data_IF_409881089528
#
_entry.id   IF_409881089528
#
_cell.length_a   1.000
_cell.length_b   1.000
_cell.length_c   1.000
_cell.angle_alpha   90.00
_cell.angle_beta   90.00
_cell.angle_gamma   90.00
#
_symmetry.space_group_name_H-M   'P 1'
#
loop_
_entity.id
_entity.type
_entity.pdbx_description
1 polymer ?
#
# COMPACT_ATOMS: atom_id res chain seq x y z
N UNK A 1 10.89 -4.54 -42.97
CA UNK A 1 11.96 -4.78 -42.62
C UNK A 1 11.45 -5.43 -40.70
N UNK A 2 11.33 -6.37 -40.89
CA UNK A 2 11.07 -6.93 -39.34
C UNK A 2 11.85 -6.52 -38.30
N UNK A 3 11.25 -5.86 -37.33
CA UNK A 3 12.26 -5.72 -36.02
C UNK A 3 12.44 -6.80 -35.31
N UNK A 4 13.32 -7.69 -35.79
CA UNK A 4 13.56 -9.02 -34.48
C UNK A 4 13.74 -8.88 -33.01
N UNK A 5 12.35 -8.79 -32.65
CA UNK A 5 12.11 -9.10 -31.72
C UNK A 5 13.39 -10.02 -30.58
N UNK A 6 14.52 -9.28 -30.17
CA UNK A 6 15.34 -10.07 -29.13
C UNK A 6 14.09 -10.51 -28.32
N UNK A 7 13.97 -11.59 -27.83
CA UNK A 7 13.10 -12.34 -26.95
C UNK A 7 14.48 -11.81 -25.68
N UNK A 8 14.18 -11.51 -24.56
CA UNK A 8 15.14 -11.67 -23.77
C UNK A 8 15.09 -12.26 -23.01
N UNK A 9 16.68 -12.90 -22.44
CA UNK A 9 16.35 -14.41 -21.49
C UNK A 9 15.18 -14.04 -19.98
N UNK A 10 14.55 -14.76 -19.74
CA UNK A 10 13.46 -14.51 -18.77
C UNK A 10 14.67 -14.41 -17.50
N UNK A 11 14.13 -13.56 -16.71
CA UNK A 11 14.80 -13.77 -14.89
C UNK A 11 14.58 -14.75 -14.55
N UNK A 12 15.69 -15.27 -13.55
CA UNK A 12 15.72 -16.12 -12.70
C UNK A 12 15.20 -15.37 -11.71
N UNK A 13 13.77 -16.15 -10.98
CA UNK A 13 13.54 -15.41 -9.97
C UNK A 13 12.92 -16.52 -8.86
N UNK A 14 12.52 -16.15 -7.77
CA UNK A 14 12.35 -17.31 -6.29
C UNK A 14 11.72 -16.75 -5.68
N UNK A 15 10.65 -17.36 -4.63
CA UNK A 15 9.58 -17.31 -3.95
C UNK A 15 9.94 -17.53 -2.60
N UNK A 16 10.24 -17.04 -1.56
CA UNK A 16 10.50 -17.13 -0.18
C UNK A 16 9.34 -17.20 0.72
N UNK A 17 8.77 -18.40 1.28
CA UNK A 17 7.20 -18.66 1.83
C UNK A 17 6.29 -18.77 0.84
N UNK A 18 6.09 -20.37 1.60
CA UNK A 18 4.80 -21.27 0.36
C UNK A 18 3.40 -20.55 1.18
N UNK A 19 3.55 -19.84 2.22
CA UNK A 19 2.06 -19.32 2.29
C UNK A 19 1.13 -18.75 1.17
N UNK A 20 -0.13 -18.26 1.42
CA UNK A 20 -1.06 -17.91 0.95
C UNK A 20 -0.74 -16.91 -0.21
N UNK A 21 0.40 -15.65 0.12
CA UNK A 21 1.24 -14.65 -0.62
C UNK A 21 1.84 -15.19 -1.85
N UNK A 22 2.51 -16.07 -0.90
CA UNK A 22 3.75 -16.82 -1.85
C UNK A 22 3.12 -17.91 -3.16
N UNK A 23 2.10 -18.34 -2.47
CA UNK A 23 1.24 -18.92 -3.94
C UNK A 23 0.64 -17.97 -4.90
N UNK A 24 0.41 -17.12 -4.84
CA UNK A 24 -0.09 -16.28 -5.45
C UNK A 24 1.06 -15.80 -6.52
N UNK A 25 2.50 -15.25 -6.11
CA UNK A 25 3.66 -14.53 -6.45
C UNK A 25 4.10 -16.09 -7.50
N UNK A 26 3.91 -17.00 -6.62
CA UNK A 26 4.75 -18.63 -7.76
C UNK A 26 3.95 -18.53 -8.89
N UNK A 27 2.34 -18.47 -8.84
CA UNK A 27 1.39 -18.98 -9.97
C UNK A 27 1.65 -17.49 -10.63
N UNK A 28 1.89 -16.20 -10.12
CA UNK A 28 1.81 -15.29 -11.39
C UNK A 28 3.40 -15.40 -12.33
N UNK A 29 4.62 -15.30 -11.19
CA UNK A 29 5.55 -15.67 -12.06
C UNK A 29 5.93 -16.76 -13.00
N UNK A 30 5.00 -18.20 -12.82
CA UNK A 30 4.65 -19.14 -13.43
C UNK A 30 4.27 -18.76 -14.71
N UNK A 31 3.67 -17.84 -14.64
CA UNK A 31 2.78 -17.35 -16.08
C UNK A 31 3.05 -16.23 -16.86
N UNK A 32 4.44 -15.60 -16.49
CA UNK A 32 4.92 -14.32 -16.85
C UNK A 32 6.27 -14.74 -18.02
N UNK A 33 5.66 -14.27 -19.23
CA UNK A 33 7.15 -14.96 -19.80
C UNK A 33 8.50 -14.57 -19.86
N UNK A 34 8.80 -13.09 -18.99
CA UNK A 34 9.52 -12.70 -17.96
C UNK A 34 10.27 -12.95 -16.82
N UNK A 35 9.93 -14.27 -16.64
CA UNK A 35 10.10 -14.75 -15.31
C UNK A 35 10.27 -16.08 -15.78
N UNK A 36 11.20 -16.81 -15.17
CA UNK A 36 11.79 -18.32 -14.51
C UNK A 36 12.03 -18.58 -13.16
N UNK A 37 10.42 -19.00 -13.10
CA UNK A 37 10.80 -19.82 -11.50
C UNK A 37 11.65 -20.45 -11.40
N UNK A 38 12.80 -20.32 -10.25
CA UNK A 38 13.62 -21.28 -10.42
C UNK A 38 13.88 -22.01 -8.88
N UNK A 39 12.94 -21.28 -8.22
CA UNK A 39 13.04 -22.46 -6.84
C UNK A 39 11.34 -21.61 -5.78
N UNK A 40 11.15 -22.52 -5.15
CA UNK A 40 9.75 -21.92 -3.68
C UNK A 40 10.70 -22.64 -2.64
N UNK A 41 10.59 -21.54 -1.35
CA UNK A 41 11.77 -22.05 -0.15
C UNK A 41 10.42 -22.06 0.89
N UNK A 42 10.32 -22.49 1.51
CA UNK A 42 9.70 -23.00 2.94
C UNK A 42 10.36 -23.71 3.80
N UNK A 43 10.63 -23.15 5.21
CA UNK A 43 11.04 -24.19 6.01
C UNK A 43 10.19 -25.19 6.81
N UNK A 44 8.68 -25.39 6.17
CA UNK A 44 7.87 -26.59 6.40
C UNK A 44 8.30 -27.11 4.20
N UNK A 45 9.34 -27.72 4.09
CA UNK A 45 9.61 -28.14 3.42
C UNK A 45 8.41 -28.98 2.70
N UNK A 46 7.79 -29.56 3.15
CA UNK A 46 6.29 -30.52 2.12
C UNK A 46 5.29 -29.37 1.60
N UNK A 47 5.53 -28.10 2.45
CA UNK A 47 4.50 -27.14 1.67
C UNK A 47 4.85 -25.95 0.61
N UNK A 48 6.73 -26.46 0.61
CA UNK A 48 7.38 -25.90 -0.53
C UNK A 48 7.06 -26.80 -1.86
N UNK A 49 7.05 -28.08 -1.52
CA UNK A 49 6.77 -28.98 -2.71
C UNK A 49 5.70 -29.00 -2.87
N UNK A 50 4.68 -29.09 -2.15
CA UNK A 50 3.77 -29.44 -2.64
C UNK A 50 3.11 -27.73 -3.70
N UNK A 51 3.73 -26.82 -3.78
CA UNK A 51 3.50 -25.54 -4.14
C UNK A 51 4.68 -25.81 -5.26
N UNK A 52 5.46 -25.71 -5.24
CA UNK A 52 6.46 -26.48 -6.38
C UNK A 52 6.05 -27.11 -7.54
N UNK A 53 5.70 -28.10 -7.53
CA UNK A 53 5.28 -29.55 -7.97
C UNK A 53 3.95 -28.73 -8.86
N UNK A 54 2.81 -27.83 -8.62
CA UNK A 54 2.03 -27.41 -9.37
C UNK A 54 2.53 -26.29 -10.79
N UNK A 55 3.95 -25.73 -10.28
CA UNK A 55 4.75 -24.71 -11.39
C UNK A 55 5.87 -25.55 -11.57
N UNK A 56 6.20 -26.16 -11.64
CA UNK A 56 7.23 -27.43 -12.22
C UNK A 56 8.59 -26.22 -11.96
N UNK A 57 9.04 -26.33 -10.80
CA UNK A 57 9.90 -26.01 -10.42
C UNK A 57 10.61 -26.57 -9.09
N UNK A 58 11.89 -26.91 -8.47
CA UNK A 58 12.72 -26.70 -6.92
C UNK A 58 11.47 -26.44 -6.55
N UNK A 59 11.81 -27.39 -5.01
CA UNK A 59 11.72 -26.70 -3.71
C UNK A 59 13.10 -27.08 -2.71
N UNK A 60 13.10 -25.81 -1.93
CA UNK A 60 14.23 -25.89 -0.90
C UNK A 60 13.46 -25.24 0.69
N UNK A 61 14.30 -25.87 1.62
CA UNK A 61 13.90 -26.33 3.23
C UNK A 61 14.60 -24.63 3.49
N UNK A 62 15.62 -23.97 2.90
CA UNK A 62 15.94 -22.85 3.41
C UNK A 62 16.48 -22.36 2.20
N UNK A 63 16.99 -20.74 2.25
CA UNK A 63 17.47 -19.57 1.61
C UNK A 63 18.91 -20.34 0.89
N UNK A 64 19.73 -20.67 1.86
CA UNK A 64 21.08 -21.00 1.60
C UNK A 64 20.82 -22.23 0.99
N UNK A 65 20.12 -23.11 0.91
CA UNK A 65 19.76 -24.59 -0.09
C UNK A 65 19.26 -23.96 -1.40
N UNK A 66 18.25 -22.83 -1.61
CA UNK A 66 18.09 -22.22 -3.00
C UNK A 66 19.47 -21.42 -3.57
N UNK A 67 20.39 -20.55 -2.51
CA UNK A 67 21.47 -20.17 -2.83
C UNK A 67 22.74 -20.81 -3.43
N UNK A 68 22.65 -21.92 -3.09
CA UNK A 68 23.96 -22.98 -3.66
C UNK A 68 23.34 -23.94 -5.06
N UNK A 69 22.03 -23.60 -4.76
CA UNK A 69 21.41 -24.49 -6.25
C UNK A 69 21.60 -23.55 -6.92
N UNK A 70 21.28 -22.19 -6.96
CA UNK A 70 20.82 -21.61 -8.39
C UNK A 70 21.77 -19.95 -7.66
N UNK A 71 22.90 -19.84 -8.57
CA UNK A 71 24.19 -18.78 -8.11
C UNK A 71 23.96 -17.82 -9.21
N UNK A 72 23.11 -18.09 -10.26
CA UNK A 72 22.82 -17.00 -11.32
C UNK A 72 21.29 -16.42 -10.67
N UNK A 73 20.79 -16.79 -9.63
CA UNK A 73 19.06 -16.08 -8.94
C UNK A 73 19.39 -14.28 -8.88
N UNK A 74 18.81 -13.71 -9.80
CA UNK A 74 18.87 -12.38 -9.93
C UNK A 74 17.17 -11.82 -8.71
N UNK A 75 16.32 -12.23 -8.65
CA UNK A 75 15.92 -11.73 -8.45
C UNK A 75 14.53 -12.41 -7.07
N UNK A 76 14.05 -12.03 -6.30
CA UNK A 76 13.28 -12.80 -5.03
C UNK A 76 12.28 -12.29 -4.43
N UNK A 77 10.66 -12.65 -4.41
CA UNK A 77 9.91 -12.47 -3.39
C UNK A 77 10.14 -13.06 -2.19
N UNK A 78 10.28 -12.16 -1.39
CA UNK A 78 9.88 -12.21 0.27
C UNK A 78 8.33 -11.81 0.57
N UNK A 79 7.62 -13.77 0.88
CA UNK A 79 6.08 -13.68 1.19
C UNK A 79 5.99 -14.33 2.48
N UNK A 80 6.88 -14.25 3.37
CA UNK A 80 6.96 -14.83 4.83
C UNK A 80 6.52 -14.01 6.58
N UNK A 81 6.21 -14.46 7.26
CA UNK A 81 6.02 -13.55 8.30
C UNK A 81 6.59 -12.55 8.37
N UNK A 82 5.98 -10.82 9.14
CA UNK A 82 6.78 -9.82 9.25
C UNK A 82 8.33 -9.91 9.79
N UNK A 83 8.02 -10.68 10.70
CA UNK A 83 9.30 -10.70 11.56
C UNK A 83 10.93 -11.52 11.30
N UNK A 84 10.48 -12.19 9.30
CA UNK A 84 11.75 -12.84 9.24
C UNK A 84 12.00 -11.83 8.04
N UNK A 85 11.29 -10.92 7.28
CA UNK A 85 11.59 -9.97 6.36
C UNK A 85 13.07 -9.62 6.33
N UNK A 86 13.56 -8.80 7.52
CA UNK A 86 14.51 -8.67 7.62
C UNK A 86 15.94 -9.09 7.48
N UNK A 87 16.01 -10.54 8.31
CA UNK A 87 17.00 -11.42 8.22
C UNK A 87 17.11 -12.15 6.67
N UNK A 88 16.10 -12.21 5.83
CA UNK A 88 16.11 -13.25 4.86
C UNK A 88 16.49 -11.86 3.38
N UNK A 89 16.08 -10.29 3.66
CA UNK A 89 15.98 -9.35 2.55
C UNK A 89 17.66 -9.10 2.81
N UNK A 90 18.28 -9.26 4.32
CA UNK A 90 20.08 -8.65 4.54
C UNK A 90 20.60 -10.09 3.44
N UNK A 91 19.81 -11.26 3.99
CA UNK A 91 20.72 -12.51 3.00
C UNK A 91 20.75 -12.49 1.46
N UNK A 92 19.60 -11.86 0.90
CA UNK A 92 19.29 -11.89 -0.91
C UNK A 92 20.35 -10.31 -1.33
N UNK A 93 20.35 -9.18 -0.66
CA UNK A 93 20.82 -7.84 -0.93
C UNK A 93 21.63 -8.25 -0.15
N UNK A 94 22.58 -8.76 0.55
CA UNK A 94 24.03 -8.73 0.53
C UNK A 94 24.83 -9.51 -0.56
N UNK A 95 23.82 -10.31 -1.38
CA UNK A 95 24.84 -10.68 -2.44
C UNK A 95 24.05 -10.41 -4.27
N UNK A 96 23.68 -9.26 -3.86
CA UNK A 96 23.72 -8.44 -5.00
C UNK A 96 22.01 -8.81 -5.67
N UNK A 97 21.02 -9.52 -5.17
CA UNK A 97 19.72 -10.62 -5.23
C UNK A 97 18.70 -9.31 -5.19
N UNK A 98 18.05 -8.78 -6.64
CA UNK A 98 16.96 -7.79 -6.10
C UNK A 98 15.94 -8.76 -5.30
N UNK A 99 15.13 -7.24 -4.86
CA UNK A 99 14.37 -7.69 -3.80
C UNK A 99 12.45 -7.48 -3.70
N UNK A 100 11.69 -7.88 -4.08
CA UNK A 100 10.52 -7.87 -3.59
C UNK A 100 10.16 -8.26 -2.50
N UNK A 101 9.52 -7.30 -1.01
CA UNK A 101 9.20 -7.46 0.02
C UNK A 101 7.88 -7.42 0.62
N UNK A 102 6.62 -8.25 1.18
CA UNK A 102 5.41 -8.45 1.19
C UNK A 102 5.38 -7.36 2.43
N UNK A 103 4.24 -6.49 2.40
CA UNK A 103 4.10 -5.53 3.30
C UNK A 103 3.66 -6.18 4.46
N UNK A 104 3.63 -5.63 6.20
CA UNK A 104 4.61 -4.37 6.15
C UNK A 104 6.19 -4.70 5.61
N UNK A 105 7.20 -3.60 5.30
CA UNK A 105 8.29 -4.29 4.67
C UNK A 105 9.37 -4.42 5.77
N UNK A 106 9.30 -4.09 7.33
CA UNK A 106 9.64 -4.98 8.31
C UNK A 106 9.09 -4.57 9.60
N UNK A 107 9.46 -5.24 10.34
CA UNK A 107 8.84 -5.27 11.86
C UNK A 107 8.99 -3.83 12.48
N UNK A 108 10.08 -3.29 12.53
CA UNK A 108 10.22 -1.52 13.01
C UNK A 108 10.62 -0.90 11.96
N UNK A 109 10.40 0.31 12.46
CA UNK A 109 11.03 1.36 11.34
C UNK A 109 12.55 1.21 11.57
N UNK A 110 13.69 0.85 12.52
CA UNK A 110 15.45 0.94 12.30
C UNK A 110 15.34 -0.31 10.76
N UNK A 111 14.95 -1.49 11.13
CA UNK A 111 14.40 -2.76 10.56
C UNK A 111 14.65 -2.46 8.81
N UNK A 112 13.14 -1.22 8.77
CA UNK A 112 12.74 -1.08 7.54
C UNK A 112 14.25 -0.03 6.58
N UNK A 113 14.46 1.14 7.57
CA UNK A 113 15.53 2.25 7.30
C UNK A 113 17.31 1.42 6.93
N UNK A 114 17.22 0.38 7.78
CA UNK A 114 18.32 -0.24 7.66
C UNK A 114 18.42 -1.51 5.84
N UNK A 115 17.24 -1.72 5.42
CA UNK A 115 17.02 -2.62 4.12
C UNK A 115 16.95 -1.35 3.08
N UNK A 116 16.24 -0.38 3.47
CA UNK A 116 16.45 0.63 2.55
C UNK A 116 17.90 1.54 1.79
N UNK A 117 19.30 1.16 3.55
CA UNK A 117 20.34 1.71 3.19
C UNK A 117 20.86 0.42 2.96
N UNK A 118 21.11 -0.51 2.97
CA UNK A 118 21.43 -1.69 2.30
C UNK A 118 21.29 -1.78 0.77
N UNK A 119 20.16 -1.84 0.60
CA UNK A 119 19.92 -2.15 -1.03
C UNK A 119 20.10 -0.89 -1.58
N UNK A 120 19.89 0.15 -1.65
CA UNK A 120 21.07 1.54 -2.25
C UNK A 120 22.47 1.17 -2.11
N UNK A 121 23.21 1.12 -0.75
CA UNK A 121 24.53 0.58 -0.96
C UNK A 121 24.83 -0.66 -1.98
N UNK A 122 24.03 -1.43 -1.78
CA UNK A 122 24.35 -2.41 -3.32
C UNK A 122 23.87 -2.61 -4.57
N UNK A 123 22.92 -1.44 -4.75
CA UNK A 123 22.52 -0.77 -6.07
C UNK A 123 21.42 -1.84 -6.19
N UNK A 124 21.01 -2.71 -5.31
CA UNK A 124 19.61 -3.36 -5.49
C UNK A 124 18.31 -2.99 -5.73
N UNK A 125 17.25 -3.18 -6.46
CA UNK A 125 16.16 -2.94 -6.39
C UNK A 125 15.39 -3.66 -5.26
N UNK A 126 14.94 -2.73 -4.67
CA UNK A 126 13.95 -2.74 -3.49
C UNK A 126 12.68 -2.52 -3.34
N UNK A 127 11.89 -3.42 -3.64
CA UNK A 127 9.86 -3.37 -3.80
C UNK A 127 9.32 -3.35 -3.05
N UNK A 128 8.58 -2.87 -1.87
CA UNK A 128 7.54 -3.42 -1.52
C UNK A 128 5.97 -3.61 -1.76
N UNK A 129 5.44 -4.79 -0.86
CA UNK A 129 4.24 -5.91 -1.59
C UNK A 129 3.00 -4.53 -1.01
N UNK A 130 3.39 -3.43 -1.38
CA UNK A 130 1.67 -2.71 -1.36
C UNK A 130 0.70 -3.07 -2.61
N UNK A 131 0.34 -4.31 -2.97
CA UNK A 131 -0.22 -4.65 -3.91
C UNK A 131 -1.78 -3.29 -4.15
N UNK A 132 -2.53 -2.60 -3.11
CA UNK A 132 -3.10 -1.85 -3.59
C UNK A 132 -2.84 -0.28 -4.44
N UNK A 133 -1.46 -0.14 -4.62
CA UNK A 133 -0.71 1.11 -5.34
C UNK A 133 -1.45 0.72 -6.63
N UNK A 134 -1.52 -0.58 -7.08
CA UNK A 134 -1.50 -1.44 -8.15
C UNK A 134 -3.20 -1.53 -8.42
N UNK A 135 -3.69 -1.19 -7.74
CA UNK A 135 -5.49 -1.38 -7.93
C UNK A 135 -5.74 -0.55 -9.04
N UNK A 136 -6.87 -0.41 -9.87
CA UNK A 136 -7.53 -0.10 -11.07
C UNK A 136 -7.56 1.28 -10.69
N UNK A 137 -8.07 1.61 -9.69
CA UNK A 137 -8.73 2.92 -9.24
C UNK A 137 -7.77 3.69 -8.43
N UNK A 138 -6.68 3.45 -7.89
CA UNK A 138 -5.67 4.17 -7.98
C UNK A 138 -4.74 4.20 -9.00
N UNK A 139 -4.64 3.31 -10.02
CA UNK A 139 -4.02 3.93 -11.41
C UNK A 139 -4.52 4.97 -12.45
N UNK A 140 -6.10 4.86 -12.04
CA UNK A 140 -6.78 5.89 -12.89
C UNK A 140 -6.67 7.50 -12.46
N UNK A 141 -6.96 7.40 -11.21
CA UNK A 141 -6.36 8.54 -10.25
C UNK A 141 -5.08 9.44 -10.39
N UNK A 142 -3.86 8.20 -10.56
CA UNK A 142 -2.42 9.25 -11.43
C UNK A 142 -2.96 9.65 -12.51
N UNK A 143 -3.63 9.63 -13.41
CA UNK A 143 -3.55 10.25 -14.95
C UNK A 143 -4.17 11.83 -14.26
N UNK A 144 -4.56 11.90 -13.09
CA UNK A 144 -5.12 13.29 -12.72
C UNK A 144 -4.39 13.92 -11.99
N UNK A 145 -3.87 15.36 -12.42
CA UNK A 145 -3.40 15.95 -11.36
C UNK A 145 -4.07 16.58 -10.43
N UNK A 146 -3.74 16.20 -9.20
CA UNK A 146 -4.34 16.45 -7.74
C UNK A 146 -3.37 17.20 -7.02
N UNK A 147 -4.20 18.25 -6.21
CA UNK A 147 -3.56 19.03 -5.12
C UNK A 147 -4.06 18.12 -4.11
N UNK A 148 -4.01 17.51 -3.19
CA UNK A 148 -4.92 17.29 -1.89
C UNK A 148 -5.06 18.17 -0.84
N UNK A 149 -5.80 18.59 -0.56
CA UNK A 149 -5.92 19.62 0.72
C UNK A 149 -6.87 18.79 2.02
N UNK A 150 -7.35 17.64 1.88
CA UNK A 150 -8.46 17.46 2.38
C UNK A 150 -8.22 15.74 2.07
N UNK A 151 -8.29 14.20 2.65
CA UNK A 151 -8.34 13.08 2.51
C UNK A 151 -9.45 12.52 2.90
N UNK A 152 -10.30 11.74 2.69
CA UNK A 152 -10.78 10.76 3.89
C UNK A 152 -10.76 9.42 3.04
N UNK A 153 -10.52 8.76 4.06
CA UNK A 153 -10.40 7.28 3.50
C UNK A 153 -11.21 6.29 4.91
N UNK A 154 -12.20 5.26 4.53
CA UNK A 154 -12.50 4.26 4.98
C UNK A 154 -12.06 2.84 4.28
N UNK A 155 -11.44 2.02 5.14
CA UNK A 155 -11.57 0.63 4.82
C UNK A 155 -11.95 -0.48 6.33
N UNK A 156 -13.13 -0.42 5.58
CA UNK A 156 -13.94 -1.32 6.85
C UNK A 156 -14.54 -3.03 6.29
N UNK A 157 -14.03 -3.58 6.82
CA UNK A 157 -14.39 -5.42 6.40
C UNK A 157 -14.96 -6.38 7.33
N UNK A 158 -15.35 -7.01 7.53
CA UNK A 158 -15.97 -8.40 8.30
C UNK A 158 -14.35 -9.12 9.00
N UNK A 159 -14.77 -8.76 10.20
CA UNK A 159 -13.80 -10.22 11.16
C UNK A 159 -13.45 -11.42 10.05
N UNK A 160 -12.26 -11.81 9.88
CA UNK A 160 -11.90 -13.30 9.34
C UNK A 160 -10.71 -13.87 10.17
N UNK A 161 -10.89 -13.95 11.35
CA UNK A 161 -9.51 -14.23 12.63
C UNK A 161 -8.71 -14.99 12.03
N UNK A 162 -8.21 -13.82 11.38
CA UNK A 162 -6.65 -14.13 10.28
C UNK A 162 -5.93 -12.88 11.15
N UNK A 163 -4.45 -12.73 11.08
CA UNK A 163 -3.67 -11.50 11.46
C UNK A 163 -4.37 -10.78 12.38
N UNK A 164 -4.76 -11.99 13.69
CA UNK A 164 -5.31 -11.42 14.69
C UNK A 164 -4.11 -11.21 15.69
N UNK A 165 -3.33 -11.46 15.66
CA UNK A 165 -1.58 -11.31 16.23
C UNK A 165 -1.28 -9.94 16.00
N UNK A 166 -1.86 -8.95 15.26
CA UNK A 166 -1.66 -7.74 14.83
C UNK A 166 -2.92 -6.88 14.78
N UNK A 167 -2.34 -5.48 15.04
CA UNK A 167 -3.41 -4.52 15.01
C UNK A 167 -3.72 -4.11 13.27
N UNK A 168 -5.51 -3.41 13.42
CA UNK A 168 -5.86 -3.04 12.18
C UNK A 168 -5.08 -2.11 11.66
N UNK A 169 -4.03 -1.43 12.10
CA UNK A 169 -2.78 -0.47 11.72
C UNK A 169 -2.41 -1.13 10.34
N UNK A 170 -1.74 -2.16 11.19
CA UNK A 170 -0.34 -2.42 10.50
C UNK A 170 -1.25 -3.65 9.41
N UNK A 171 -2.56 -4.45 9.70
CA UNK A 171 -3.14 -5.16 8.59
C UNK A 171 -3.90 -5.09 7.97
N UNK A 172 -4.96 -3.53 7.98
CA UNK A 172 -5.49 -2.66 7.07
C UNK A 172 -5.47 -1.48 6.68
N UNK A 173 -4.89 -0.44 7.38
CA UNK A 173 -4.62 0.63 7.45
C UNK A 173 -3.20 1.31 6.90
N UNK A 174 -2.37 0.19 6.81
CA UNK A 174 -0.90 0.27 6.03
C UNK A 174 -1.33 0.67 4.46
N UNK A 175 -2.11 -0.01 3.85
CA UNK A 175 -2.16 -0.13 2.43
C UNK A 175 -2.77 1.52 2.12
N UNK A 176 -3.49 2.49 3.01
CA UNK A 176 -4.29 3.41 2.69
C UNK A 176 -3.36 4.55 3.16
N UNK A 177 -2.44 4.46 3.93
CA UNK A 177 -1.17 4.87 4.58
C UNK A 177 -0.10 5.28 3.11
N UNK A 178 0.06 4.07 2.49
CA UNK A 178 0.92 4.28 1.54
C UNK A 178 0.11 5.10 0.53
N UNK A 179 -0.84 4.44 -0.24
CA UNK A 179 -2.15 5.21 -1.05
C UNK A 179 -1.76 7.04 -0.71
N UNK A 180 -2.52 7.33 0.34
CA UNK A 180 -2.42 8.45 0.86
C UNK A 180 -0.59 9.38 0.82
N UNK A 181 0.12 8.45 0.76
CA UNK A 181 1.78 9.42 0.84
C UNK A 181 1.84 9.56 -0.74
N UNK A 182 1.49 8.51 -1.70
CA UNK A 182 2.08 8.64 -3.05
C UNK A 182 1.20 9.74 -3.58
N UNK A 183 -0.47 10.14 -2.92
CA UNK A 183 -0.72 11.23 -3.57
C UNK A 183 -0.69 12.40 -2.76
N UNK A 184 -0.13 12.97 -1.82
CA UNK A 184 0.40 13.98 -1.15
C UNK A 184 1.69 14.24 -1.21
N UNK A 185 2.79 13.05 -1.44
CA UNK A 185 4.12 13.55 -1.17
C UNK A 185 5.11 14.47 -0.24
N UNK A 186 4.45 14.77 0.62
CA UNK A 186 5.13 15.58 1.87
C UNK A 186 5.02 14.73 3.18
N UNK A 187 6.45 15.26 3.66
CA UNK A 187 6.54 15.09 5.25
C UNK A 187 4.94 15.23 6.17
N UNK A 188 5.36 14.52 6.97
CA UNK A 188 4.05 14.18 8.02
C UNK A 188 4.43 14.95 9.20
N UNK A 189 3.84 16.39 9.58
CA UNK A 189 3.97 16.79 10.46
C UNK A 189 3.70 17.02 11.74
N UNK A 190 2.12 15.94 11.97
CA UNK A 190 1.65 15.33 13.16
C UNK A 190 0.55 14.21 12.81
N UNK A 191 0.49 13.57 13.90
CA UNK A 191 -0.63 12.52 13.99
C UNK A 191 -1.19 12.72 15.04
N UNK A 192 -2.91 12.40 14.71
CA UNK A 192 -3.38 11.73 16.04
C UNK A 192 -4.54 10.89 15.83
N UNK A 193 -4.51 10.06 16.79
CA UNK A 193 -4.95 9.01 16.88
C UNK A 193 -5.86 8.08 17.27
N UNK A 194 -7.20 7.40 17.23
CA UNK A 194 -7.55 6.73 18.72
C UNK A 194 -7.70 4.88 17.82
N UNK A 195 -7.81 4.04 18.62
CA UNK A 195 -8.16 2.55 18.79
C UNK A 195 -9.01 2.00 19.62
N UNK A 196 -9.33 1.03 19.51
CA UNK A 196 -9.85 0.02 20.13
C UNK A 196 -9.86 -0.94 19.79
N UNK A 197 -9.70 -1.76 21.24
CA UNK A 197 -9.61 -3.36 20.85
C UNK A 197 -10.82 -4.27 21.66
N UNK A 198 -11.57 -5.30 20.97
CA UNK A 198 -12.83 -5.16 20.85
C UNK A 198 -12.64 -6.90 21.25
N UNK A 199 -12.23 -7.55 20.34
CA UNK A 199 -12.19 -9.49 20.31
C UNK A 199 -10.35 -9.29 20.89
N UNK A 200 -9.63 -9.08 19.96
CA UNK A 200 -8.36 -9.25 20.25
C UNK A 200 -7.51 -8.55 21.26
N UNK A 201 -6.14 -8.27 21.53
CA UNK A 201 -5.25 -8.05 22.10
C UNK A 201 -4.59 -6.38 21.48
N UNK A 202 -4.86 -6.24 20.44
CA UNK A 202 -4.53 -5.10 19.73
C UNK A 202 -5.92 -4.44 19.07
N UNK A 203 -6.00 -3.15 17.91
CA UNK A 203 -6.95 -2.25 18.28
C UNK A 203 -7.65 -2.82 16.93
N UNK A 204 -8.87 -3.44 17.13
CA UNK A 204 -9.89 -3.61 15.84
C UNK A 204 -10.85 -2.93 15.18
N UNK A 205 -10.19 -1.56 15.92
CA UNK A 205 -10.81 -0.42 14.81
C UNK A 205 -9.74 0.79 15.33
N UNK A 206 -9.47 1.94 14.71
CA UNK A 206 -8.47 2.85 14.40
C UNK A 206 -8.84 3.89 13.52
N UNK A 207 -8.82 4.96 14.11
CA UNK A 207 -9.05 6.20 13.16
C UNK A 207 -7.93 7.28 13.52
N UNK A 208 -7.26 7.70 12.41
CA UNK A 208 -5.84 8.37 12.24
C UNK A 208 -6.04 9.98 11.65
N UNK A 209 -5.95 10.87 12.25
CA UNK A 209 -5.47 12.09 11.78
C UNK A 209 -3.82 12.50 11.31
N UNK A 210 -4.02 12.36 10.20
CA UNK A 210 -2.45 12.82 9.26
C UNK A 210 -2.49 14.47 9.10
N UNK A 211 -1.60 14.89 9.51
CA UNK A 211 -1.94 16.27 9.20
C UNK A 211 -0.13 16.47 8.32
N UNK A 212 0.19 16.54 7.12
CA UNK A 212 1.39 16.85 6.63
C UNK A 212 1.84 18.53 6.40
N UNK A 213 2.87 18.87 6.16
CA UNK A 213 3.64 19.69 6.09
C UNK A 213 3.37 20.98 5.29
N UNK A 214 2.06 20.90 3.89
CA UNK A 214 1.89 21.31 3.04
C UNK A 214 0.82 21.64 2.96
N UNK A 215 0.13 21.61 4.89
CA UNK A 215 -1.01 21.58 5.18
C UNK A 215 -2.49 20.67 5.00
N UNK A 216 -2.20 19.59 3.73
CA UNK A 216 -3.12 18.93 3.33
C UNK A 216 -3.21 17.44 4.84
N UNK A 217 -4.27 17.58 5.39
CA UNK A 217 -4.70 16.28 5.92
C UNK A 217 -5.64 15.32 5.84
N UNK A 218 -5.03 14.14 6.37
CA UNK A 218 -5.53 12.86 5.68
C UNK A 218 -6.39 12.28 7.23
N UNK A 219 -7.88 12.05 6.72
CA UNK A 219 -8.29 11.27 7.84
C UNK A 219 -8.75 9.27 7.75
N UNK A 220 -7.82 8.91 8.15
CA UNK A 220 -7.76 7.25 7.59
C UNK A 220 -8.89 6.42 8.87
N UNK A 221 -9.65 5.97 8.58
CA UNK A 221 -10.02 4.86 9.34
C UNK A 221 -10.21 3.41 9.00
N UNK A 222 -9.59 2.09 9.86
CA UNK A 222 -10.07 1.03 9.55
C UNK A 222 -10.21 0.11 10.54
N UNK A 223 -11.86 -0.84 10.37
CA UNK A 223 -12.21 -1.60 10.84
C UNK A 223 -11.79 -2.98 10.49
N UNK A 224 -11.95 -3.99 11.49
CA UNK A 224 -12.34 -5.18 11.01
C UNK A 224 -13.97 -5.70 11.66
N UNK A 225 -14.72 -4.78 12.78
CA UNK A 225 -15.27 -5.13 13.25
C UNK A 225 -16.49 -5.09 12.68
N UNK A 226 -17.05 -5.22 11.19
CA UNK A 226 -18.21 -4.98 10.41
C UNK A 226 -18.86 -5.96 10.28
N UNK A 227 -20.14 -5.61 9.35
CA UNK A 227 -20.71 -6.32 8.76
C UNK A 227 -20.75 -6.49 6.98
N UNK A 228 -20.14 -5.42 6.97
CA UNK A 228 -20.49 -5.68 5.78
C UNK A 228 -19.08 -4.81 5.44
N UNK A 229 -18.08 -4.81 4.11
CA UNK A 229 -16.94 -4.18 3.33
C UNK A 229 -17.30 -3.38 2.73
N UNK A 230 -16.62 -2.08 2.72
CA UNK A 230 -15.94 -0.84 2.72
C UNK A 230 -14.78 -0.43 2.05
N UNK A 231 -14.59 -0.06 1.03
CA UNK A 231 -13.46 0.29 0.55
C UNK A 231 -13.55 1.84 -0.13
N UNK A 232 -13.48 2.81 0.55
CA UNK A 232 -13.61 4.18 -0.09
C UNK A 232 -12.70 5.22 0.52
N UNK A 233 -12.44 6.28 -0.27
CA UNK A 233 -11.33 7.06 -0.81
C UNK A 233 -12.42 8.18 -1.35
N UNK A 234 -12.33 10.00 -0.37
CA UNK A 234 -12.93 11.17 -0.93
C UNK A 234 -11.16 11.94 -0.90
N UNK A 235 -11.52 12.44 -1.76
CA UNK A 235 -10.12 13.84 -1.70
C UNK A 235 -10.73 14.87 -2.29
N UNK A 236 -10.12 16.09 -1.61
CA UNK A 236 -10.91 17.54 -1.85
C UNK A 236 -9.52 18.09 -2.19
N UNK A 237 -9.31 18.67 -3.46
CA UNK A 237 -8.46 19.68 -3.96
C UNK A 237 -9.38 21.12 -4.18
N UNK A 238 -8.28 22.28 -4.44
CA UNK A 238 -8.85 23.53 -4.74
C UNK A 238 -9.84 23.58 -6.08
N UNK A 239 -9.36 22.82 -7.10
CA UNK A 239 -9.81 22.42 -8.36
C UNK A 239 -10.60 20.71 -8.84
N UNK A 240 -10.63 20.29 -7.55
CA UNK A 240 -11.44 19.04 -8.01
C UNK A 240 -11.77 18.23 -6.58
N UNK A 241 -13.23 17.76 -6.94
CA UNK A 241 -12.95 16.66 -6.16
C UNK A 241 -13.36 15.01 -6.34
N UNK A 242 -12.58 13.94 -5.57
CA UNK A 242 -13.11 12.74 -6.03
C UNK A 242 -13.20 11.98 -5.04
N UNK A 243 -13.95 11.54 -5.51
CA UNK A 243 -15.17 9.73 -4.77
C UNK A 243 -14.59 8.48 -5.80
N UNK A 244 -14.21 7.71 -4.81
CA UNK A 244 -13.86 6.17 -5.33
C UNK A 244 -14.25 5.36 -4.46
N UNK A 245 -14.70 4.36 -4.96
CA UNK A 245 -14.82 2.56 -4.43
C UNK A 245 -14.11 1.80 -4.95
N UNK A 246 -13.16 1.37 -4.30
CA UNK A 246 -11.96 0.27 -4.59
C UNK A 246 -12.52 -0.90 -4.62
N UNK A 247 -13.70 -1.22 -4.09
CA UNK A 247 -14.26 -2.79 -4.26
C UNK A 247 -15.27 -2.57 -5.38
N UNK A 248 -16.16 -1.64 -5.75
CA UNK A 248 -16.75 -1.57 -6.99
C UNK A 248 -16.00 -1.60 -8.41
N UNK A 249 -14.69 -1.01 -7.92
CA UNK A 249 -13.90 -0.77 -9.03
C UNK A 249 -14.59 0.66 -9.81
N UNK A 250 -15.13 1.41 -9.38
CA UNK A 250 -15.62 3.26 -9.80
C UNK A 250 -15.16 4.05 -8.97
N UNK A 251 -15.21 5.04 -9.47
CA UNK A 251 -14.71 6.62 -9.27
C UNK A 251 -15.24 7.76 -9.75
N UNK A 252 -15.27 8.97 -9.71
CA UNK A 252 -15.69 10.48 -10.23
C UNK A 252 -14.53 11.24 -9.68
N UNK A 253 -14.55 12.36 -10.47
CA UNK A 253 -13.48 13.09 -10.36
C UNK A 253 -14.37 14.44 -10.95
N UNK A 254 -14.63 15.42 -10.27
CA UNK A 254 -15.38 16.42 -10.38
C UNK A 254 -14.46 17.21 -10.25
N UNK A 255 -14.15 17.92 -11.41
CA UNK A 255 -13.49 19.71 -12.06
C UNK A 255 -14.18 20.56 -11.48
N UNK A 256 -13.94 21.62 -11.09
CA UNK A 256 -14.55 23.06 -11.49
C UNK A 256 -14.22 23.34 -12.65
N UNK A 257 -15.48 23.56 -13.36
CA UNK A 257 -15.80 24.20 -14.90
C UNK A 257 -14.64 25.48 -14.91
N UNK A 258 -14.33 25.66 -16.27
CA UNK A 258 -13.34 26.65 -16.77
C UNK A 258 -13.61 28.10 -16.65
N UNK A 259 -15.58 27.77 -16.55
CA UNK A 259 -16.31 29.46 -16.28
C UNK A 259 -16.17 30.15 -15.12
N UNK A 260 -14.89 30.66 -15.00
CA UNK A 260 -14.64 31.72 -13.76
C UNK A 260 -15.44 32.58 -13.94
N UNK A 261 -15.92 32.98 -14.63
CA UNK A 261 -16.47 34.12 -15.08
C UNK A 261 -18.40 34.19 -14.42
N UNK A 262 -19.22 32.63 -14.46
CA UNK A 262 -20.01 32.12 -13.50
C UNK A 262 -19.64 32.06 -12.23
N UNK A 263 -18.38 31.30 -11.70
CA UNK A 263 -18.24 31.27 -10.62
C UNK A 263 -17.89 32.55 -9.53
N UNK A 264 -17.09 33.75 -10.25
CA UNK A 264 -17.09 35.27 -9.83
C UNK A 264 -18.70 35.66 -9.99
N UNK A 265 -19.34 35.42 -10.63
CA UNK A 265 -20.63 36.18 -10.02
C UNK A 265 -21.09 35.08 -8.81
N UNK A 266 -21.14 34.33 -8.93
CA UNK A 266 -21.67 33.38 -7.57
C UNK A 266 -21.21 33.55 -6.44
N UNK A 267 -19.84 33.80 -6.43
CA UNK A 267 -18.97 34.30 -5.22
C UNK A 267 -19.10 36.23 -4.98
N UNK A 268 -19.53 36.66 -5.77
CA UNK A 268 -19.98 38.23 -5.53
C UNK A 268 -21.61 38.37 -5.07
N UNK A 269 -22.62 37.14 -5.53
CA UNK A 269 -23.39 37.15 -5.16
C UNK A 269 -23.65 37.03 -3.68
N UNK A 270 -22.89 35.90 -3.37
CA UNK A 270 -22.31 35.45 -1.93
C UNK A 270 -21.71 36.78 -0.78
N UNK A 271 -21.25 37.70 -1.32
CA UNK A 271 -20.02 38.57 -0.50
C UNK A 271 -21.20 39.50 -0.57
N UNK A 272 -22.40 39.69 -1.39
CA UNK A 272 -23.28 40.88 -1.41
C UNK A 272 -24.10 40.88 -0.67
N UNK A 273 -24.82 39.62 -0.47
CA UNK A 273 -26.23 39.35 0.54
C UNK A 273 -25.90 38.10 1.49
N UNK A 274 -26.40 38.77 2.72
CA UNK A 274 -26.49 38.04 4.09
C UNK A 274 -26.57 36.46 3.72
N UNK A 275 -28.45 36.57 3.14
CA UNK A 275 -28.99 35.22 2.62
C UNK A 275 -29.31 35.03 0.92
N UNK A 276 -28.45 35.01 -0.35
CA UNK A 276 -28.32 34.68 -1.38
C UNK A 276 -28.96 34.20 -1.95
N UNK A 277 -30.74 34.59 -2.49
CA UNK A 277 -31.25 33.22 -3.13
C UNK A 277 -30.51 32.30 -4.25
N UNK A 278 -29.96 31.22 -3.49
CA UNK A 278 -29.31 30.28 -4.50
C UNK A 278 -30.28 29.10 -5.28
N UNK A 279 -31.35 29.32 -5.27
CA UNK A 279 -32.11 28.25 -5.81
C UNK A 279 -32.90 28.22 -7.28
N UNK A 280 -32.13 28.93 -7.97
CA UNK A 280 -32.08 28.75 -9.45
C UNK A 280 -30.67 28.58 -10.26
N UNK A 281 -29.79 28.16 -8.94
CA UNK A 281 -28.05 27.85 -9.92
C UNK A 281 -28.21 26.26 -9.70
N UNK A 282 -27.75 25.87 -10.65
CA UNK A 282 -27.50 24.73 -11.37
C UNK A 282 -26.13 24.15 -10.89
N UNK A 283 -26.05 23.89 -10.44
CA UNK A 283 -24.87 23.11 -9.59
C UNK A 283 -23.61 22.44 -10.49
N UNK A 284 -24.91 21.50 -11.77
CA UNK A 284 -23.70 20.99 -13.11
C UNK A 284 -23.81 21.45 -13.49
N UNK A 285 -23.63 22.93 -14.06
CA UNK A 285 -23.38 23.82 -14.92
C UNK A 285 -21.88 24.62 -14.33
N UNK A 286 -21.96 24.50 -12.93
CA UNK A 286 -20.15 24.68 -12.35
C UNK A 286 -19.27 23.75 -12.24
N UNK A 287 -19.84 22.39 -12.65
CA UNK A 287 -18.82 21.25 -12.49
C UNK A 287 -18.47 20.53 -13.82
N UNK A 288 -17.69 20.31 -13.96
CA UNK A 288 -17.59 19.09 -14.93
C UNK A 288 -17.21 17.63 -14.42
N UNK A 289 -17.83 16.47 -14.70
CA UNK A 289 -17.91 14.94 -14.22
C UNK A 289 -17.11 13.91 -14.76
N UNK A 290 -15.97 13.78 -14.39
CA UNK A 290 -15.29 12.46 -15.12
C UNK A 290 -15.81 11.21 -14.17
N UNK A 291 -15.99 10.40 -15.26
CA UNK A 291 -15.86 9.03 -14.48
C UNK A 291 -14.53 8.58 -15.07
N UNK A 292 -14.04 7.70 -13.80
CA UNK A 292 -12.84 7.45 -14.10
C UNK A 292 -12.83 5.89 -14.90
N UNK A 293 -11.89 6.01 -16.05
CA UNK A 293 -11.94 5.04 -16.70
C UNK A 293 -10.77 3.56 -16.12
N UNK A 294 -11.44 2.67 -15.74
CA UNK A 294 -10.82 1.59 -14.97
C UNK A 294 -10.75 0.43 -15.96
N UNK A 295 -9.67 -0.18 -15.46
CA UNK A 295 -9.41 -1.36 -16.11
C UNK A 295 -9.80 -2.44 -15.30
N UNK A 296 -9.32 -4.25 -15.57
CA UNK A 296 -9.53 -5.18 -14.60
C UNK A 296 -8.57 -5.64 -14.78
N UNK A 297 -6.63 -5.33 -14.29
CA UNK A 297 -5.92 -6.03 -14.46
C UNK A 297 -5.75 -6.42 -13.02
N UNK A 298 -5.25 -7.31 -13.07
CA UNK A 298 -5.13 -8.10 -11.77
C UNK A 298 -3.46 -7.17 -10.82
N UNK A 299 -4.33 -6.44 -9.69
CA UNK A 299 -3.18 -5.24 -8.90
C UNK A 299 -1.63 -6.67 -8.76
N UNK A 300 -2.22 -7.48 -8.09
CA UNK A 300 -0.92 -8.35 -7.95
C UNK A 300 0.43 -8.74 -8.47
N UNK A 301 0.07 -9.12 -10.25
CA UNK A 301 0.22 -9.09 -11.30
C UNK A 301 0.94 -8.13 -11.89
N UNK A 302 0.39 -6.55 -11.70
CA UNK A 302 0.61 -5.58 -11.77
C UNK A 302 1.95 -5.49 -11.42
N UNK A 303 2.21 -5.80 -10.12
CA UNK A 303 2.62 -5.25 -9.31
C UNK A 303 4.22 -6.35 -9.38
N UNK A 304 4.19 -7.68 -9.53
CA UNK A 304 5.35 -8.27 -10.20
C UNK A 304 6.15 -7.95 -11.17
N UNK A 305 5.19 -7.36 -12.21
CA UNK A 305 5.21 -7.01 -13.63
C UNK A 305 6.51 -5.40 -13.68
N UNK A 306 5.82 -4.99 -12.46
CA UNK A 306 6.52 -3.55 -12.38
C UNK A 306 7.95 -4.14 -11.84
N UNK A 307 8.16 -5.06 -10.84
CA UNK A 307 9.36 -5.53 -10.46
C UNK A 307 10.34 -6.25 -11.37
N UNK A 308 9.80 -6.58 -11.79
CA UNK A 308 10.56 -7.88 -13.26
C UNK A 308 11.06 -6.29 -13.85
N UNK A 309 9.99 -5.33 -14.38
CA UNK A 309 10.66 -4.20 -15.24
C UNK A 309 11.34 -3.39 -14.42
N UNK A 310 11.68 -3.13 -12.99
CA UNK A 310 12.73 -1.86 -12.46
C UNK A 310 14.16 -3.22 -12.41
N UNK A 311 14.29 -4.42 -11.95
CA UNK A 311 15.00 -5.27 -12.05
C UNK A 311 15.68 -5.20 -13.58
N UNK A 312 15.01 -5.47 -14.76
CA UNK A 312 15.47 -5.32 -15.99
C UNK A 312 16.14 -4.16 -16.16
N UNK A 313 15.54 -3.10 -16.40
CA UNK A 313 15.50 -1.84 -16.66
C UNK A 313 16.74 -1.24 -15.35
N UNK A 314 17.11 -1.44 -14.50
CA UNK A 314 17.72 -0.77 -13.20
C UNK A 314 16.98 0.76 -13.33
N UNK A 315 15.86 0.75 -13.14
CA UNK A 315 15.06 1.90 -12.87
C UNK A 315 14.35 1.68 -11.07
N UNK A 316 14.11 2.74 -10.96
CA UNK A 316 13.31 2.64 -9.39
C UNK A 316 11.81 1.78 -9.67
N UNK A 317 11.78 1.26 -8.58
CA UNK A 317 10.73 0.72 -8.76
C UNK A 317 9.39 1.38 -8.59
N UNK A 318 7.80 0.68 -8.79
CA UNK A 318 6.89 2.19 -8.40
C UNK A 318 6.64 2.07 -7.32
N UNK A 319 6.86 1.19 -5.99
CA UNK A 319 6.58 1.28 -4.36
C UNK A 319 7.93 0.72 -4.03
N UNK A 320 8.56 1.63 -3.82
CA UNK A 320 10.02 1.97 -3.09
C UNK A 320 10.44 1.28 -1.90
N UNK A 321 11.67 1.03 -1.52
CA UNK A 321 12.22 0.67 -0.19
C UNK A 321 11.46 2.09 1.04
N UNK A 322 11.43 3.11 0.38
CA UNK A 322 11.39 4.39 0.86
C UNK A 322 10.19 4.67 1.41
N UNK A 323 9.04 4.38 0.41
CA UNK A 323 7.36 4.03 0.46
C UNK A 323 7.21 2.89 1.46
N UNK A 324 7.90 2.16 1.48
CA UNK A 324 7.49 1.21 2.67
C UNK A 324 8.10 1.02 3.60
N UNK A 325 9.27 1.97 3.97
CA UNK A 325 9.59 2.61 5.22
C UNK A 325 8.97 3.81 5.63
N UNK A 326 8.49 4.54 5.26
CA UNK A 326 7.53 5.80 5.20
C UNK A 326 6.43 5.03 5.79
N UNK A 327 6.02 4.04 4.86
CA UNK A 327 4.73 2.95 5.86
C UNK A 327 4.70 2.47 7.06
N UNK A 328 5.51 2.09 7.61
CA UNK A 328 6.50 1.64 8.67
C UNK A 328 6.26 2.50 9.64
N UNK A 329 6.76 3.71 9.51
CA UNK A 329 7.10 4.99 10.26
C UNK A 329 5.49 5.60 10.94
N UNK A 330 4.85 5.62 9.67
CA UNK A 330 3.39 6.57 10.18
C UNK A 330 2.69 5.39 11.09
N UNK A 331 2.51 3.83 10.20
CA UNK A 331 1.95 3.03 11.15
C UNK A 331 2.44 2.86 12.37
N UNK A 332 3.86 2.94 12.97
CA UNK A 332 3.97 3.24 14.02
C UNK A 332 3.74 4.41 15.36
N UNK A 333 4.29 5.20 14.68
CA UNK A 333 3.28 6.83 15.02
C UNK A 333 2.17 6.76 15.73
N UNK A 334 1.40 6.05 14.74
CA UNK A 334 -0.26 5.80 14.86
C UNK A 334 -0.64 5.10 16.12
N UNK A 335 0.12 3.95 16.35
CA UNK A 335 0.27 3.15 17.32
C UNK A 335 0.37 3.21 18.76
N UNK A 336 1.44 4.39 18.25
CA UNK A 336 2.12 5.31 19.64
C UNK A 336 0.98 5.68 20.17
N UNK A 337 0.51 6.79 19.42
CA UNK A 337 -0.69 8.17 19.41
C UNK A 337 -1.61 7.09 19.74
N UNK A 338 -2.49 6.06 19.64
CA UNK A 338 -2.98 5.22 20.25
C UNK A 338 -3.37 5.12 21.81
N UNK A 339 -2.20 4.41 21.70
CA UNK A 339 -1.39 4.15 23.18
C UNK A 339 -1.35 4.83 24.36
N UNK A 340 -1.03 6.27 23.99
CA UNK A 340 -0.65 7.39 24.58
C UNK A 340 -2.07 7.55 24.98
N UNK A 341 -3.37 7.68 23.88
CA UNK A 341 -4.53 8.49 24.05
C UNK A 341 -5.26 7.54 25.04
N UNK A 342 -5.10 6.36 25.14
CA UNK A 342 -5.69 5.28 26.17
C UNK A 342 -5.21 4.98 27.65
N UNK A 343 -4.05 5.59 27.75
CA UNK A 343 -3.19 5.82 28.98
C UNK A 343 -3.86 7.24 29.77
N UNK A 344 -4.17 8.55 28.70
CA UNK A 344 -4.80 9.53 29.30
C UNK A 344 -6.11 9.39 29.57
N UNK A 345 -6.86 8.71 29.11
CA UNK A 345 -8.17 8.16 29.81
C UNK A 345 -8.62 6.86 30.61
N UNK A 346 -7.50 6.52 31.14
CA UNK A 346 -7.60 5.62 32.88
C UNK A 346 -7.97 6.46 33.61
N UNK A 347 -8.92 6.41 34.38
CA UNK A 347 -9.02 7.51 35.45
C UNK A 347 -7.98 7.43 36.72
N UNK A 348 -7.06 8.35 37.25
CA UNK A 348 -5.91 8.41 38.53
C UNK A 348 -6.77 6.87 38.96
N UNK A 349 -5.71 6.02 39.28
CA UNK A 349 -5.87 5.11 40.14
C UNK A 349 -6.02 5.50 41.62
N UNK A 350 -7.36 5.32 42.42
CA UNK A 350 -7.55 5.62 43.52
C UNK A 350 -7.06 4.54 44.19
N UNK A 351 -5.72 4.77 44.46
CA UNK A 351 -5.06 3.70 45.88
C UNK A 351 -5.75 4.87 47.11
N UNK A 352 -6.56 4.70 47.16
CA UNK A 352 -7.22 4.86 48.40
C UNK A 352 -6.65 4.00 49.70
N UNK A 353 -5.70 4.51 50.13
CA UNK A 353 -5.42 3.22 51.63
C UNK A 353 -6.70 3.45 52.52
N UNK A 354 -7.04 2.02 52.70
CA UNK A 354 -7.64 1.56 54.21
C UNK A 354 -6.61 0.67 54.79
#
# INVERSE_FOLDING_TARGET
MATGHHLEMPLQVAVIGAGRMGGHHARIYASLPEAQLVGIVDTDISRAQALAQQYNCPAYGSIEALLAACPDLQAASISTPTIYHRALAETLLSRNIDTLIEKPLAPTVADAQALVALARSRQCVLQVGHSERFNPVVRALSKHRLEPRFIEVHRISPMRFRSVDIGVVLDLMIHDIDIVHHLVRSPVASIAAVGVAVIGRHEDVANARIVFADGCVANITASRLAMKTERRMRLFSPDAYVSVDYQKKAGVVIHKTANQAQLDIVRQQLAAEETPDLSNLDYTELVHVDQLEIDDQEPLKLQLQSFLHAVRTRTEPAVTGEDGAFAVDVATRITQAIAQHQRNDQPPSVLGTV
#
